data_IF_302511107157
#
_entry.id   IF_302511107157
#
_cell.length_a   1.000
_cell.length_b   1.000
_cell.length_c   1.000
_cell.angle_alpha   90.00
_cell.angle_beta   90.00
_cell.angle_gamma   90.00
#
_symmetry.space_group_name_H-M   'P 1'
#
loop_
_entity.id
_entity.type
_entity.pdbx_description
1 polymer ?
#
# COMPACT_ATOMS: atom_id res chain seq x y z
N UNK A 1 -1.85 -33.58 -31.33
CA UNK A 1 -1.71 -33.33 -30.04
C UNK A 1 -1.14 -31.25 -29.90
N UNK A 2 -2.27 -31.20 -29.35
CA UNK A 2 -2.20 -30.10 -29.04
C UNK A 2 -1.86 -29.59 -27.73
N UNK A 3 -0.29 -28.99 -27.94
CA UNK A 3 -0.57 -28.48 -26.00
C UNK A 3 -1.05 -27.47 -25.73
N UNK A 4 -1.86 -27.71 -24.79
CA UNK A 4 -2.19 -26.81 -23.74
C UNK A 4 -1.23 -25.25 -23.36
N UNK A 5 -1.56 -24.24 -24.20
CA UNK A 5 -0.63 -23.25 -23.68
C UNK A 5 -1.13 -22.74 -21.87
N UNK A 6 -0.49 -23.61 -21.45
CA UNK A 6 -0.30 -23.10 -20.09
C UNK A 6 0.02 -21.40 -19.89
N UNK A 7 -1.35 -20.96 -19.72
CA UNK A 7 -1.40 -19.38 -19.62
C UNK A 7 -1.06 -19.14 -17.89
N UNK A 8 0.17 -18.67 -17.88
CA UNK A 8 0.84 -18.75 -16.35
C UNK A 8 -0.16 -17.14 -16.47
N UNK A 9 -1.05 -17.21 -15.15
CA UNK A 9 -1.37 -16.34 -14.76
C UNK A 9 -0.60 -14.85 -13.79
N UNK A 10 -0.47 -13.95 -14.59
CA UNK A 10 0.83 -12.92 -13.76
C UNK A 10 0.28 -12.10 -12.87
N UNK A 11 0.10 -12.39 -11.80
CA UNK A 11 -0.22 -11.88 -10.33
C UNK A 11 0.60 -10.40 -10.39
N UNK A 12 -0.10 -9.12 -9.84
CA UNK A 12 0.37 -7.86 -9.60
C UNK A 12 0.16 -8.10 -8.64
N UNK A 13 0.66 -6.24 -8.07
CA UNK A 13 0.31 -5.93 -6.49
C UNK A 13 0.12 -4.53 -6.70
N UNK A 14 -0.95 -4.04 -6.19
CA UNK A 14 -1.03 -2.53 -6.11
C UNK A 14 -1.19 -2.51 -4.64
N UNK A 15 -0.46 -0.61 -4.25
CA UNK A 15 -0.77 -0.20 -2.82
C UNK A 15 -1.32 0.62 -2.55
N UNK A 16 -2.68 0.26 -1.73
CA UNK A 16 -3.63 1.15 -1.00
C UNK A 16 -2.99 1.86 -0.15
N UNK A 17 -2.82 3.44 0.42
CA UNK A 17 -2.29 4.13 1.33
C UNK A 17 -3.92 4.72 2.04
N UNK A 18 -4.25 4.45 2.88
CA UNK A 18 -5.08 5.52 3.47
C UNK A 18 -4.46 5.83 5.17
N UNK A 19 -4.94 7.27 4.76
CA UNK A 19 -4.64 8.14 6.09
C UNK A 19 -5.35 7.85 7.05
N UNK A 20 -5.58 7.91 8.39
CA UNK A 20 -6.30 7.79 9.63
C UNK A 20 -5.79 8.59 10.51
N UNK A 21 -7.25 9.25 10.87
CA UNK A 21 -6.82 10.29 12.20
C UNK A 21 -7.75 9.37 13.49
N UNK A 22 -7.33 9.09 14.76
CA UNK A 22 -7.27 8.48 15.67
C UNK A 22 -7.87 10.16 17.06
N UNK A 23 -8.85 9.86 17.11
CA UNK A 23 -9.23 10.77 18.27
C UNK A 23 -10.31 10.56 19.02
N UNK A 24 -10.14 10.43 20.38
CA UNK A 24 -10.67 10.50 21.71
C UNK A 24 -11.12 8.48 21.67
N UNK A 25 -10.92 7.87 20.75
CA UNK A 25 -11.32 6.65 21.11
C UNK A 25 -12.06 5.89 19.72
N UNK A 26 -12.23 7.03 18.52
CA UNK A 26 -12.71 7.10 17.29
C UNK A 26 -11.60 7.21 16.17
N UNK A 27 -11.89 6.69 15.22
CA UNK A 27 -11.12 6.34 13.98
C UNK A 27 -11.91 7.03 12.91
N UNK A 28 -11.15 7.63 11.51
CA UNK A 28 -11.98 8.55 10.82
C UNK A 28 -10.44 8.37 9.77
N UNK A 29 -11.36 7.94 8.44
CA UNK A 29 -10.65 7.84 7.47
C UNK A 29 -10.64 9.34 6.56
N UNK A 30 -9.28 10.22 6.65
CA UNK A 30 -9.37 11.50 6.02
C UNK A 30 -9.12 11.46 4.39
N UNK A 31 -8.04 10.49 4.28
CA UNK A 31 -8.38 10.45 3.00
C UNK A 31 -7.02 9.23 2.08
N UNK A 32 -7.34 8.86 1.09
CA UNK A 32 -6.91 7.57 0.38
C UNK A 32 -6.63 7.65 -1.01
N UNK A 33 -5.36 6.56 -1.29
CA UNK A 33 -4.79 6.94 -2.62
C UNK A 33 -4.48 5.95 -3.21
N UNK A 34 -3.98 5.07 -4.12
CA UNK A 34 -3.23 3.32 -4.48
C UNK A 34 -2.31 4.66 -5.58
N UNK A 35 -1.04 4.22 -4.55
CA UNK A 35 0.12 5.03 -4.98
C UNK A 35 1.01 3.91 -4.47
N UNK A 36 2.26 4.05 -5.80
CA UNK A 36 3.84 3.24 -5.06
C UNK A 36 4.94 3.91 -3.25
N UNK A 37 4.90 3.37 -3.20
CA UNK A 37 5.90 3.19 -1.78
C UNK A 37 7.07 2.59 -2.54
N UNK A 38 8.36 2.58 -1.23
CA UNK A 38 9.21 1.43 -0.99
C UNK A 38 8.72 0.17 -0.34
N UNK A 39 7.98 -0.50 -0.61
CA UNK A 39 7.44 -1.59 0.18
C UNK A 39 8.30 -2.41 0.48
N UNK A 40 9.95 -2.60 -0.12
CA UNK A 40 10.67 -3.48 0.56
C UNK A 40 11.33 -2.78 1.34
N UNK A 41 11.70 -1.54 1.58
CA UNK A 41 11.77 -0.53 2.25
C UNK A 41 11.16 -1.33 4.17
N UNK A 42 9.67 -0.95 3.44
CA UNK A 42 8.70 -1.44 4.62
C UNK A 42 8.77 -2.89 5.44
N UNK A 43 8.90 -3.61 4.36
CA UNK A 43 8.76 -4.86 4.64
C UNK A 43 10.00 -5.41 5.96
N UNK A 44 11.14 -4.62 5.52
CA UNK A 44 12.47 -4.80 6.14
C UNK A 44 12.67 -3.74 7.57
N UNK A 45 11.54 -3.30 8.04
CA UNK A 45 11.48 -2.58 9.29
C UNK A 45 10.24 -3.08 9.92
N UNK A 46 8.88 -3.58 9.30
CA UNK A 46 7.79 -3.92 9.92
C UNK A 46 7.33 -5.33 9.42
N UNK A 47 6.55 -6.25 9.52
CA UNK A 47 6.04 -7.22 9.11
C UNK A 47 4.73 -6.66 8.70
N UNK A 48 3.64 -6.85 7.49
CA UNK A 48 2.76 -6.93 6.98
C UNK A 48 2.21 -8.04 7.31
N UNK A 49 0.81 -7.36 8.05
CA UNK A 49 0.01 -8.95 8.25
C UNK A 49 -0.79 -9.37 6.96
N UNK A 50 -0.93 -10.49 7.02
CA UNK A 50 -1.99 -11.25 6.36
C UNK A 50 -4.24 -10.37 6.37
N UNK A 51 -4.15 -10.65 5.70
CA UNK A 51 -5.60 -10.04 5.98
C UNK A 51 -6.99 -10.44 4.76
N UNK A 52 -6.18 -11.34 3.85
CA UNK A 52 -6.95 -12.14 3.04
C UNK A 52 -8.09 -12.68 3.60
N UNK A 53 -9.10 -12.55 3.16
CA UNK A 53 -10.23 -12.92 3.31
C UNK A 53 -10.34 -14.47 3.00
N UNK A 54 -9.83 -14.43 1.34
CA UNK A 54 -9.84 -15.54 0.60
C UNK A 54 -8.53 -16.43 0.63
N UNK A 55 -8.01 -17.93 0.72
CA UNK A 55 -6.20 -18.30 0.85
C UNK A 55 -6.16 -18.07 -0.93
N UNK A 56 -6.89 -17.69 -2.29
CA UNK A 56 -5.97 -18.11 -3.37
C UNK A 56 -5.99 -16.90 -3.96
N UNK A 57 -5.75 -15.60 -2.92
CA UNK A 57 -4.93 -14.20 -3.42
C UNK A 57 -4.43 -13.67 -1.80
N UNK A 58 -3.52 -12.86 -1.82
CA UNK A 58 -2.49 -12.06 -0.84
C UNK A 58 -3.06 -10.71 -0.71
N UNK A 59 -3.11 -10.79 -0.14
CA UNK A 59 -3.90 -9.19 0.81
C UNK A 59 -3.26 -9.12 2.19
N UNK A 60 -2.00 -8.01 1.85
CA UNK A 60 -1.29 -7.45 3.39
C UNK A 60 -1.23 -6.33 3.91
N UNK A 61 -1.55 -6.17 5.03
CA UNK A 61 -1.98 -4.74 5.57
C UNK A 61 -0.76 -4.62 6.74
N UNK A 62 -0.16 -3.09 6.67
CA UNK A 62 0.54 -2.65 8.38
C UNK A 62 -0.08 -1.32 8.37
N UNK A 63 -0.15 -0.78 9.88
CA UNK A 63 -0.10 0.38 10.17
C UNK A 63 1.57 0.99 10.41
N UNK A 64 1.25 2.43 9.80
CA UNK A 64 2.95 3.27 9.57
C UNK A 64 2.38 4.39 10.43
N UNK A 65 2.96 5.17 11.25
CA UNK A 65 2.92 6.00 11.93
C UNK A 65 2.95 7.40 11.02
N UNK A 66 2.00 8.40 11.04
CA UNK A 66 2.12 9.41 10.30
C UNK A 66 3.56 10.46 10.24
N UNK A 67 4.44 10.13 11.11
CA UNK A 67 5.70 10.99 11.28
C UNK A 67 7.06 9.89 10.69
N UNK A 68 6.91 8.96 10.37
CA UNK A 68 7.44 7.65 9.94
C UNK A 68 7.23 7.39 8.72
N UNK A 69 5.98 7.58 8.26
CA UNK A 69 5.70 7.14 6.45
C UNK A 69 6.57 7.79 5.74
N UNK A 70 6.92 9.34 5.81
CA UNK A 70 8.22 9.84 4.76
C UNK A 70 9.16 9.10 4.64
N UNK A 71 9.71 7.81 5.27
CA UNK A 71 11.07 6.80 5.31
C UNK A 71 10.73 5.88 4.13
N UNK A 72 9.38 5.70 3.81
CA UNK A 72 9.06 4.70 2.38
C UNK A 72 8.51 5.62 2.03
N UNK A 73 8.31 6.77 1.70
CA UNK A 73 8.01 6.95 0.09
C UNK A 73 9.38 6.98 -0.88
N UNK A 74 9.01 6.77 -2.38
CA UNK A 74 9.90 6.74 -2.89
C UNK A 74 11.23 7.86 -3.11
N UNK A 75 12.29 7.45 -3.93
CA UNK A 75 13.03 9.09 -4.16
C UNK A 75 12.47 9.57 -5.23
N UNK A 76 12.63 10.89 -5.06
CA UNK A 76 12.41 12.10 -6.29
C UNK A 76 13.28 11.56 -6.98
N UNK A 77 14.04 11.06 -7.89
CA UNK A 77 14.63 10.53 -8.85
C UNK A 77 13.33 9.51 -9.68
N UNK A 78 12.71 8.94 -9.44
CA UNK A 78 11.14 7.96 -9.44
C UNK A 78 10.44 8.20 -9.50
N UNK A 79 9.97 9.45 -10.85
CA UNK A 79 8.88 10.01 -12.03
C UNK A 79 7.60 9.33 -11.06
N UNK A 80 7.20 8.19 -11.23
CA UNK A 80 5.92 7.61 -10.50
C UNK A 80 5.81 7.59 -9.71
N UNK A 81 6.66 7.97 -8.86
CA UNK A 81 6.47 8.03 -6.85
C UNK A 81 6.05 9.04 -6.69
N UNK A 82 6.08 10.36 -7.39
CA UNK A 82 5.68 11.71 -6.54
C UNK A 82 3.90 11.66 -6.12
N UNK A 83 3.42 10.94 -6.79
CA UNK A 83 1.95 10.67 -6.52
C UNK A 83 1.86 10.51 -4.85
N UNK A 84 2.16 9.69 -4.56
CA UNK A 84 2.36 9.41 -2.74
C UNK A 84 2.45 10.57 -1.60
N UNK A 85 4.42 11.29 -2.46
CA UNK A 85 4.48 12.27 -1.93
C UNK A 85 3.67 13.22 -2.38
N UNK A 86 3.53 13.55 -3.12
CA UNK A 86 2.29 14.80 -3.69
C UNK A 86 0.76 14.48 -2.33
N UNK A 87 0.21 13.79 -2.31
CA UNK A 87 -0.76 13.20 -1.42
C UNK A 87 -0.81 13.19 0.25
N UNK A 88 1.22 12.79 0.84
CA UNK A 88 1.35 12.81 1.96
C UNK A 88 1.13 14.19 2.57
N UNK A 89 1.83 15.35 1.00
CA UNK A 89 2.26 16.29 1.66
C UNK A 89 0.76 17.37 1.78
N UNK A 90 0.14 16.47 1.11
CA UNK A 90 -1.89 17.56 1.46
C UNK A 90 -2.46 17.30 2.68
N UNK A 91 -2.07 16.16 3.53
CA UNK A 91 -2.18 15.78 4.45
C UNK A 91 -2.45 16.70 5.42
N UNK A 92 -3.48 16.67 6.37
CA UNK A 92 -3.63 16.99 7.86
C UNK A 92 -2.72 17.58 8.83
N UNK A 93 -2.14 17.57 9.53
CA UNK A 93 -1.28 17.18 10.86
C UNK A 93 -2.11 16.78 12.25
N UNK A 94 -3.54 15.96 11.60
CA UNK A 94 -4.47 15.19 13.25
C UNK A 94 -4.35 13.99 12.47
N UNK A 95 -3.47 13.68 10.92
CA UNK A 95 -3.59 12.41 10.58
C UNK A 95 -2.34 11.79 11.62
N UNK A 96 -3.12 10.53 12.35
CA UNK A 96 -2.29 10.19 13.19
C UNK A 96 -1.45 9.00 12.52
N UNK A 97 -1.98 7.94 11.58
CA UNK A 97 -1.07 7.13 10.74
C UNK A 97 -1.61 6.91 9.42
N UNK A 98 -1.22 6.07 8.25
CA UNK A 98 -1.28 5.31 7.42
C UNK A 98 -1.59 4.30 7.58
N UNK A 99 -2.58 3.44 7.17
CA UNK A 99 -2.66 2.00 6.87
C UNK A 99 -2.19 1.76 5.18
N UNK A 100 -1.17 0.89 5.27
CA UNK A 100 -0.75 0.78 4.25
C UNK A 100 -1.42 -0.79 3.80
N UNK A 101 -2.00 -0.88 2.77
CA UNK A 101 -2.39 -2.11 1.88
C UNK A 101 -2.24 -2.47 0.74
N UNK A 102 -1.25 -3.87 0.85
CA UNK A 102 -0.86 -4.53 -0.69
C UNK A 102 -1.86 -5.23 -0.47
N UNK A 103 -2.31 -5.15 -1.80
CA UNK A 103 -3.52 -6.32 -2.91
C UNK A 103 -2.54 -6.78 -3.48
N UNK A 104 -3.10 -8.31 -3.86
CA UNK A 104 -2.78 -8.96 -5.00
C UNK A 104 -4.06 -8.61 -6.16
N UNK A 105 -3.99 -8.64 -7.11
CA UNK A 105 -4.35 -8.62 -8.60
C UNK A 105 -3.99 -9.37 -9.55
N UNK A 106 -5.04 -9.76 -10.16
CA UNK A 106 -4.95 -10.65 -11.55
C UNK A 106 -4.54 -9.59 -12.68
N UNK A 107 -3.32 -9.80 -12.86
CA UNK A 107 -2.92 -9.20 -14.38
C UNK A 107 -3.63 -9.63 -15.36
N UNK A 108 -4.55 -8.84 -16.12
CA UNK A 108 -5.13 -9.38 -17.20
C UNK A 108 -4.17 -8.96 -18.58
N UNK A 109 -2.88 -9.52 -18.30
CA UNK A 109 -1.86 -9.08 -19.38
C UNK A 109 -1.25 -10.34 -19.74
#
# INVERSE_FOLDING_TARGET
>A
MFAKKRIVKLMAFETNLVAVRWLKGDYDVVSSITAMIDIDALKSKQQLVDVSADLSYSDNATVVSFGDFPKFLLPESVSWGSTAREWYASLSEEVSFILVHESEWESGL
#
